data_IF_112670327618
#
_entry.id   IF_112670327618
#
_cell.length_a   1.000
_cell.length_b   1.000
_cell.length_c   1.000
_cell.angle_alpha   90.00
_cell.angle_beta   90.00
_cell.angle_gamma   90.00
#
_symmetry.space_group_name_H-M   'P 1'
#
loop_
_entity.id
_entity.type
_entity.pdbx_description
1 polymer ?
#
# COMPACT_ATOMS: atom_id res chain seq x y z
N UNK A 1 32.54 -104.30 -84.67
CA UNK A 1 32.75 -103.16 -85.50
C UNK A 1 31.32 -103.08 -85.50
N UNK A 2 30.78 -101.61 -86.39
CA UNK A 2 29.39 -101.66 -87.22
C UNK A 2 28.54 -100.92 -85.90
N UNK A 3 27.16 -100.33 -86.16
CA UNK A 3 27.29 -99.04 -87.53
C UNK A 3 26.07 -98.48 -87.32
N UNK A 4 25.97 -97.06 -87.63
CA UNK A 4 24.64 -96.21 -88.19
C UNK A 4 23.78 -95.76 -86.84
N UNK A 5 24.33 -94.01 -87.29
CA UNK A 5 23.04 -93.01 -86.70
C UNK A 5 21.67 -93.17 -87.47
N UNK A 6 21.04 -92.34 -87.49
CA UNK A 6 20.51 -91.66 -86.02
C UNK A 6 18.70 -91.70 -86.10
N UNK A 7 17.71 -91.23 -85.11
CA UNK A 7 16.67 -90.50 -85.69
C UNK A 7 15.37 -89.92 -84.63
N UNK A 8 15.21 -89.18 -83.77
CA UNK A 8 14.19 -88.31 -83.47
C UNK A 8 13.67 -89.05 -81.86
N UNK A 9 13.88 -87.76 -80.86
CA UNK A 9 13.17 -87.08 -79.64
C UNK A 9 12.16 -87.28 -79.86
N UNK A 10 10.69 -86.47 -78.93
CA UNK A 10 11.85 -85.68 -77.92
C UNK A 10 10.80 -86.19 -76.20
N UNK A 11 10.76 -85.45 -75.60
CA UNK A 11 10.85 -84.36 -74.72
C UNK A 11 10.89 -84.29 -72.70
N UNK A 12 11.43 -83.06 -72.36
CA UNK A 12 11.39 -82.35 -71.11
C UNK A 12 11.78 -83.13 -69.88
N UNK A 13 11.67 -83.06 -68.56
CA UNK A 13 12.13 -81.32 -68.46
C UNK A 13 13.29 -81.59 -67.10
N UNK A 14 13.77 -80.13 -66.76
CA UNK A 14 13.98 -78.60 -66.88
C UNK A 14 13.74 -78.02 -65.64
N UNK A 15 14.75 -77.05 -65.18
CA UNK A 15 14.25 -76.09 -64.17
C UNK A 15 14.15 -75.65 -63.01
N UNK A 16 14.97 -75.70 -61.99
CA UNK A 16 14.31 -75.23 -60.83
C UNK A 16 15.08 -73.65 -60.46
N UNK A 17 16.27 -73.76 -61.58
CA UNK A 17 16.83 -72.31 -60.45
C UNK A 17 16.45 -71.15 -61.15
N UNK A 18 15.54 -71.15 -62.49
CA UNK A 18 15.42 -69.77 -63.11
C UNK A 18 14.04 -68.76 -62.21
N UNK A 19 13.16 -69.63 -61.69
CA UNK A 19 11.82 -69.10 -60.83
C UNK A 19 12.72 -68.19 -59.76
N UNK A 20 13.20 -67.89 -59.07
CA UNK A 20 13.75 -67.39 -58.23
C UNK A 20 14.18 -65.93 -59.29
N UNK A 21 14.57 -65.39 -60.47
CA UNK A 21 15.45 -64.47 -60.88
C UNK A 21 14.12 -64.04 -61.85
N UNK A 22 13.20 -64.77 -62.28
CA UNK A 22 11.86 -64.45 -62.92
C UNK A 22 11.21 -63.86 -62.43
N UNK A 23 10.80 -64.10 -61.01
CA UNK A 23 9.84 -63.75 -59.89
C UNK A 23 10.14 -62.26 -58.95
N UNK A 24 11.61 -62.37 -59.05
CA UNK A 24 12.30 -61.09 -58.23
C UNK A 24 11.49 -60.00 -58.01
N UNK A 25 10.55 -59.33 -58.93
CA UNK A 25 9.90 -58.34 -58.77
C UNK A 25 8.42 -58.80 -57.51
N UNK A 26 7.84 -59.58 -58.17
CA UNK A 26 6.99 -60.21 -57.33
C UNK A 26 6.90 -61.09 -55.63
N UNK A 27 8.43 -60.94 -55.36
CA UNK A 27 9.11 -61.41 -53.64
C UNK A 27 9.06 -59.88 -53.36
N UNK A 28 9.81 -59.31 -54.00
CA UNK A 28 9.66 -57.86 -53.34
C UNK A 28 8.41 -57.00 -53.28
N UNK A 29 7.29 -57.01 -54.10
CA UNK A 29 5.76 -56.80 -53.62
C UNK A 29 5.31 -57.59 -52.21
N UNK A 30 6.14 -58.92 -52.11
CA UNK A 30 5.35 -59.69 -51.70
C UNK A 30 5.86 -59.44 -49.87
N UNK A 31 6.88 -59.12 -49.85
CA UNK A 31 7.55 -58.16 -48.60
C UNK A 31 7.15 -56.89 -48.31
N UNK A 32 6.70 -56.34 -49.36
CA UNK A 32 6.58 -54.66 -49.40
C UNK A 32 4.84 -55.00 -48.93
N UNK A 33 4.15 -56.01 -49.31
CA UNK A 33 2.90 -56.06 -49.10
C UNK A 33 2.75 -56.89 -47.37
N UNK A 34 3.59 -57.57 -46.80
CA UNK A 34 3.31 -58.50 -45.69
C UNK A 34 3.85 -57.14 -44.90
N UNK A 35 5.37 -55.99 -44.46
CA UNK A 35 5.60 -55.48 -44.14
C UNK A 35 4.95 -54.23 -43.96
N UNK A 36 4.11 -54.13 -44.97
CA UNK A 36 3.38 -52.73 -44.52
C UNK A 36 1.56 -53.30 -44.16
N UNK A 37 1.57 -54.40 -44.51
CA UNK A 37 0.16 -55.08 -43.48
C UNK A 37 0.49 -55.29 -42.26
N UNK A 38 2.23 -55.84 -41.67
CA UNK A 38 1.83 -55.66 -40.52
C UNK A 38 2.13 -54.40 -39.73
N UNK A 39 2.81 -53.05 -40.61
CA UNK A 39 2.83 -51.75 -40.34
C UNK A 39 1.36 -51.12 -40.14
N UNK A 40 0.41 -51.36 -41.14
CA UNK A 40 -0.66 -50.75 -40.91
C UNK A 40 -1.45 -51.71 -39.94
N UNK A 41 -1.37 -52.96 -39.81
CA UNK A 41 -2.09 -54.06 -38.76
C UNK A 41 -1.61 -53.32 -37.41
N UNK A 42 -0.34 -53.24 -37.10
CA UNK A 42 0.29 -52.60 -35.92
C UNK A 42 -0.95 -51.48 -35.25
N UNK A 43 -0.29 -50.25 -36.21
CA UNK A 43 -0.74 -49.05 -36.57
C UNK A 43 -2.62 -48.69 -36.20
N UNK A 44 -3.37 -49.36 -36.70
CA UNK A 44 -4.76 -49.50 -36.97
C UNK A 44 -5.20 -50.21 -35.82
N UNK A 45 -4.06 -51.66 -35.29
CA UNK A 45 -4.77 -52.50 -34.37
C UNK A 45 -4.40 -52.01 -32.68
N UNK A 46 -2.85 -50.91 -32.80
CA UNK A 46 -3.12 -50.24 -31.39
C UNK A 46 -3.66 -49.20 -31.13
N UNK A 47 -4.12 -48.74 -32.34
CA UNK A 47 -5.77 -47.09 -31.88
C UNK A 47 -6.59 -48.21 -31.58
N UNK A 48 -7.07 -49.03 -32.76
CA UNK A 48 -8.27 -49.64 -32.31
C UNK A 48 -8.90 -50.36 -30.92
N UNK A 49 -7.06 -50.90 -30.45
CA UNK A 49 -7.05 -51.51 -28.98
C UNK A 49 -6.96 -50.57 -28.05
N UNK A 50 -6.88 -49.45 -28.42
CA UNK A 50 -6.91 -48.17 -26.96
C UNK A 50 -8.26 -47.82 -27.31
N UNK A 51 -9.00 -47.46 -28.44
CA UNK A 51 -10.31 -46.91 -27.84
C UNK A 51 -11.00 -47.67 -27.57
N UNK A 52 -11.18 -48.56 -27.43
CA UNK A 52 -12.15 -50.13 -26.48
C UNK A 52 -11.70 -50.10 -25.47
N UNK A 53 -10.30 -49.74 -24.56
CA UNK A 53 -9.84 -49.70 -23.53
C UNK A 53 -9.77 -48.71 -22.89
N UNK A 54 -9.91 -47.30 -23.50
CA UNK A 54 -9.32 -46.00 -23.00
C UNK A 54 -10.82 -44.83 -22.87
N UNK A 55 -12.27 -45.32 -23.11
CA UNK A 55 -13.37 -44.54 -23.76
C UNK A 55 -14.13 -43.89 -22.27
N UNK A 56 -13.81 -44.96 -21.26
CA UNK A 56 -14.81 -44.26 -19.78
C UNK A 56 -13.58 -43.30 -18.98
N UNK A 57 -12.26 -43.69 -19.11
CA UNK A 57 -10.96 -43.65 -18.28
C UNK A 57 -10.66 -41.69 -18.46
N UNK A 58 -10.60 -41.67 -19.50
CA UNK A 58 -10.07 -40.38 -20.25
C UNK A 58 -11.54 -39.52 -20.09
N UNK A 59 -12.71 -40.02 -20.55
CA UNK A 59 -13.91 -39.43 -20.39
C UNK A 59 -14.38 -38.40 -18.98
N UNK A 60 -14.24 -39.29 -17.63
CA UNK A 60 -14.35 -39.16 -16.64
C UNK A 60 -13.02 -37.98 -16.18
N UNK A 61 -11.72 -38.17 -16.59
CA UNK A 61 -10.70 -37.07 -16.01
C UNK A 61 -11.28 -35.79 -16.86
N UNK A 62 -12.02 -35.94 -17.85
CA UNK A 62 -11.65 -34.69 -18.83
C UNK A 62 -12.64 -34.29 -18.02
N UNK A 63 -14.11 -34.63 -17.73
CA UNK A 63 -15.12 -33.95 -17.40
C UNK A 63 -14.53 -33.21 -15.68
N UNK A 64 -13.97 -34.32 -15.17
CA UNK A 64 -13.12 -33.51 -14.23
C UNK A 64 -12.05 -32.23 -14.04
N UNK A 65 -11.83 -32.48 -15.07
CA UNK A 65 -10.44 -31.44 -15.68
C UNK A 65 -11.36 -30.31 -15.80
N UNK A 66 -12.53 -30.40 -16.73
CA UNK A 66 -13.15 -29.25 -17.29
C UNK A 66 -13.85 -28.84 -15.82
N UNK A 67 -14.64 -29.33 -15.24
CA UNK A 67 -15.42 -28.75 -14.06
C UNK A 67 -14.22 -27.96 -13.22
N UNK A 68 -13.41 -28.50 -12.79
CA UNK A 68 -11.96 -28.00 -12.18
C UNK A 68 -11.47 -26.84 -12.67
N UNK A 69 -11.76 -26.67 -14.34
CA UNK A 69 -11.18 -25.45 -15.04
C UNK A 69 -12.69 -24.16 -14.80
N UNK A 70 -13.85 -24.78 -15.13
CA UNK A 70 -14.93 -24.28 -14.88
C UNK A 70 -15.23 -23.84 -13.36
N UNK A 71 -14.88 -24.24 -12.37
CA UNK A 71 -15.01 -23.81 -11.16
C UNK A 71 -13.81 -22.67 -10.57
N UNK A 72 -12.62 -22.62 -11.33
CA UNK A 72 -11.35 -21.89 -11.35
C UNK A 72 -12.07 -20.55 -12.31
N UNK A 73 -12.54 -21.02 -13.33
CA UNK A 73 -12.59 -19.85 -14.19
C UNK A 73 -13.99 -19.04 -13.81
N UNK A 74 -14.95 -19.40 -12.97
CA UNK A 74 -16.05 -18.97 -12.09
C UNK A 74 -15.60 -17.91 -10.99
N UNK A 75 -14.24 -18.76 -10.34
CA UNK A 75 -13.47 -18.00 -8.97
C UNK A 75 -13.00 -16.85 -9.37
N UNK A 76 -12.18 -16.90 -10.44
CA UNK A 76 -11.46 -15.36 -11.70
C UNK A 76 -11.87 -14.50 -11.60
N UNK A 77 -13.46 -14.95 -12.04
CA UNK A 77 -14.61 -14.15 -12.88
C UNK A 77 -14.93 -13.49 -11.74
N UNK A 78 -15.30 -13.77 -10.35
CA UNK A 78 -15.44 -13.26 -9.07
C UNK A 78 -14.47 -12.44 -8.81
N UNK A 79 -13.10 -12.43 -8.98
CA UNK A 79 -12.19 -12.01 -8.17
C UNK A 79 -11.75 -10.92 -8.97
N UNK A 80 -11.99 -11.24 -10.39
CA UNK A 80 -11.85 -10.15 -11.19
C UNK A 80 -12.92 -8.78 -11.05
N UNK A 81 -14.15 -8.86 -10.94
CA UNK A 81 -15.85 -8.84 -10.79
C UNK A 81 -15.40 -7.52 -9.48
N UNK A 82 -14.71 -8.17 -8.29
CA UNK A 82 -14.55 -7.61 -7.43
C UNK A 82 -13.41 -6.67 -6.97
N UNK A 83 -12.04 -6.91 -8.02
CA UNK A 83 -11.00 -6.23 -7.76
C UNK A 83 -11.57 -4.72 -9.14
N UNK A 84 -12.12 -5.00 -9.63
CA UNK A 84 -13.35 -3.88 -10.87
C UNK A 84 -13.38 -2.84 -10.31
N UNK A 85 -14.66 -3.60 -8.83
CA UNK A 85 -15.55 -2.90 -7.81
C UNK A 85 -14.57 -1.64 -6.81
N UNK A 86 -13.64 -2.86 -6.17
CA UNK A 86 -12.42 -1.84 -5.22
C UNK A 86 -11.91 -0.69 -6.01
N UNK A 87 -11.44 -1.34 -7.09
CA UNK A 87 -10.71 -0.07 -8.39
C UNK A 87 -11.46 1.14 -8.32
N UNK A 88 -12.95 0.91 -9.04
CA UNK A 88 -13.60 1.95 -9.11
C UNK A 88 -14.28 3.06 -7.67
N UNK A 89 -14.07 1.88 -6.42
CA UNK A 89 -14.03 3.00 -5.51
C UNK A 89 -13.13 3.38 -5.31
N UNK A 90 -12.23 3.06 -5.13
CA UNK A 90 -10.66 4.13 -5.12
C UNK A 90 -10.52 5.15 -5.84
N UNK A 91 -10.78 4.87 -7.17
CA UNK A 91 -11.48 5.99 -8.06
C UNK A 91 -12.08 6.83 -7.75
N UNK A 92 -13.42 6.42 -7.49
CA UNK A 92 -14.20 7.41 -7.07
C UNK A 92 -13.59 8.32 -5.79
N UNK A 93 -13.45 7.75 -4.71
CA UNK A 93 -12.84 7.95 -3.47
C UNK A 93 -11.42 9.52 -3.32
N UNK A 94 -10.32 8.73 -4.56
CA UNK A 94 -9.34 9.50 -5.13
C UNK A 94 -9.73 10.74 -5.79
N UNK A 95 -10.84 11.16 -6.86
CA UNK A 95 -11.73 12.04 -7.73
C UNK A 95 -12.11 12.63 -6.41
N UNK A 96 -13.24 12.65 -4.90
CA UNK A 96 -14.21 12.83 -4.42
C UNK A 96 -12.74 13.66 -3.28
N UNK A 97 -11.78 13.00 -2.83
CA UNK A 97 -10.52 13.63 -2.33
C UNK A 97 -9.82 14.51 -2.94
N UNK A 98 -9.80 14.52 -4.31
CA UNK A 98 -9.29 16.15 -5.26
C UNK A 98 -9.97 16.89 -5.00
N UNK A 99 -11.59 16.65 -5.08
CA UNK A 99 -12.55 17.69 -5.01
C UNK A 99 -12.64 18.55 -3.63
N UNK A 100 -12.35 17.32 -2.81
CA UNK A 100 -12.44 18.10 -1.05
C UNK A 100 -11.06 18.89 -0.96
N UNK A 101 -9.86 18.77 -1.35
CA UNK A 101 -8.54 19.15 -1.61
C UNK A 101 -8.67 20.37 -1.86
N UNK A 102 -9.33 20.78 -3.12
CA UNK A 102 -9.22 21.85 -4.35
C UNK A 102 -10.26 22.95 -3.88
N UNK A 103 -11.17 22.66 -2.76
CA UNK A 103 -12.19 23.26 -2.17
C UNK A 103 -11.53 23.68 -1.35
N UNK A 104 -11.03 23.14 0.25
CA UNK A 104 -10.06 23.66 0.99
C UNK A 104 -9.49 24.66 0.62
N UNK A 105 -8.87 24.53 -0.76
CA UNK A 105 -7.67 25.42 -1.04
C UNK A 105 -7.84 27.01 -1.02
N UNK A 106 -9.32 26.52 -1.89
CA UNK A 106 -10.20 27.82 -2.32
C UNK A 106 -11.14 28.46 -0.68
N UNK A 107 -10.68 27.70 -0.22
CA UNK A 107 -11.33 28.66 0.91
C UNK A 107 -10.37 28.79 1.52
N UNK A 108 -8.98 28.26 2.17
CA UNK A 108 -8.16 28.97 2.66
C UNK A 108 -7.63 30.26 2.06
N UNK A 109 -7.62 30.11 1.00
CA UNK A 109 -7.46 31.47 0.17
C UNK A 109 -8.10 32.72 0.62
N UNK A 110 -9.28 32.19 0.34
CA UNK A 110 -10.73 33.06 1.16
C UNK A 110 -10.38 33.71 2.20
N UNK A 111 -9.55 32.70 3.24
CA UNK A 111 -10.00 33.19 4.44
C UNK A 111 -8.40 33.80 4.93
N UNK A 112 -7.27 33.48 4.01
CA UNK A 112 -5.89 34.25 4.68
C UNK A 112 -6.37 35.26 3.78
N UNK A 113 -6.99 36.00 2.59
CA UNK A 113 -7.74 37.15 1.71
C UNK A 113 -8.14 37.91 3.00
N UNK A 114 -9.34 37.59 3.28
CA UNK A 114 -10.29 38.05 4.45
C UNK A 114 -9.62 38.63 5.97
N UNK A 115 -8.50 37.75 6.54
CA UNK A 115 -7.56 37.75 7.50
C UNK A 115 -6.84 38.84 7.21
N UNK A 116 -6.24 38.88 5.86
CA UNK A 116 -5.25 40.32 5.33
C UNK A 116 -5.84 41.77 5.83
N UNK A 117 -6.96 41.59 5.27
CA UNK A 117 -8.11 42.93 5.14
C UNK A 117 -8.21 43.06 6.48
N UNK A 118 -8.76 42.40 7.29
CA UNK A 118 -8.98 42.39 8.77
C UNK A 118 -7.69 42.73 10.01
N UNK A 119 -6.46 42.37 9.63
CA UNK A 119 -5.43 42.65 10.23
C UNK A 119 -4.96 43.96 9.74
N UNK A 120 -4.76 44.33 8.50
CA UNK A 120 -4.65 45.80 7.91
C UNK A 120 -5.83 46.70 8.48
N UNK A 121 -6.81 46.69 8.79
CA UNK A 121 -7.86 47.14 9.45
C UNK A 121 -7.83 47.71 10.89
N UNK A 122 -7.17 46.62 11.37
CA UNK A 122 -6.89 46.36 12.60
C UNK A 122 -5.70 47.41 13.31
N UNK A 123 -4.67 47.61 12.02
CA UNK A 123 -3.35 47.92 11.97
C UNK A 123 -3.53 49.11 11.98
N UNK A 124 -4.50 49.91 10.88
CA UNK A 124 -5.32 51.29 10.99
C UNK A 124 -5.83 51.67 12.57
N UNK A 125 -6.23 50.71 12.90
CA UNK A 125 -7.09 51.26 14.52
C UNK A 125 -6.20 51.23 15.72
N UNK A 126 -4.94 50.88 15.58
CA UNK A 126 -4.22 51.12 17.08
C UNK A 126 -3.46 49.77 16.76
N UNK A 127 -3.97 48.66 16.22
CA UNK A 127 -3.56 47.14 16.40
C UNK A 127 -3.94 46.23 17.45
N UNK A 128 -3.22 45.21 17.54
CA UNK A 128 -3.40 44.56 18.71
C UNK A 128 -2.09 44.16 19.43
N UNK A 129 -1.82 44.19 20.53
CA UNK A 129 -0.25 44.27 21.23
C UNK A 129 -0.12 42.36 21.35
N UNK A 130 1.28 42.39 21.23
CA UNK A 130 1.38 40.78 21.94
C UNK A 130 0.28 40.25 22.72
N UNK A 131 0.01 38.97 22.92
CA UNK A 131 -1.11 38.19 23.37
C UNK A 131 -1.21 36.27 23.35
N UNK A 132 -1.33 35.97 24.01
CA UNK A 132 -1.63 34.42 23.69
C UNK A 132 -3.12 34.60 23.56
N UNK A 133 -3.34 33.95 22.10
CA UNK A 133 -4.74 33.65 21.78
C UNK A 133 -5.45 32.59 22.41
N UNK A 134 -4.99 31.79 22.78
CA UNK A 134 -5.26 30.09 22.97
C UNK A 134 -4.13 29.17 23.00
N UNK A 135 -4.45 28.82 24.56
CA UNK A 135 -3.78 27.61 25.03
C UNK A 135 -4.58 26.39 24.76
N UNK A 136 -3.94 25.37 24.34
CA UNK A 136 -4.60 23.96 24.44
C UNK A 136 -3.55 23.00 24.67
N UNK A 137 -3.88 21.94 25.77
CA UNK A 137 -3.37 20.90 25.92
C UNK A 137 -3.84 19.57 25.68
N UNK A 138 -3.21 18.65 25.07
CA UNK A 138 -4.07 17.04 24.88
C UNK A 138 -2.95 16.08 25.86
N UNK A 139 -3.81 15.36 26.53
CA UNK A 139 -3.02 14.24 27.45
C UNK A 139 -2.95 13.11 26.47
N UNK A 140 -1.47 12.51 26.39
CA UNK A 140 -1.25 11.32 25.40
C UNK A 140 -1.10 9.95 26.59
N UNK A 141 -0.72 9.26 26.03
CA UNK A 141 -0.04 8.05 27.31
C UNK A 141 0.86 8.05 27.95
N UNK A 142 0.99 7.23 28.77
CA UNK A 142 2.38 7.67 29.71
C UNK A 142 2.57 8.91 30.51
N UNK A 143 1.49 9.48 30.97
CA UNK A 143 2.04 10.91 31.52
C UNK A 143 2.43 11.85 30.78
N UNK A 144 2.71 11.53 29.11
CA UNK A 144 2.77 12.54 28.24
C UNK A 144 1.49 13.65 27.91
N UNK A 145 2.14 14.87 27.58
CA UNK A 145 1.34 15.76 27.14
C UNK A 145 2.09 16.66 26.03
N UNK A 146 1.10 17.15 24.77
CA UNK A 146 1.44 17.81 23.92
C UNK A 146 0.74 19.25 24.29
N UNK A 147 1.55 20.54 24.08
CA UNK A 147 1.02 21.51 24.30
C UNK A 147 0.81 22.06 22.34
N UNK A 148 0.26 23.47 22.72
CA UNK A 148 -0.49 24.32 21.11
C UNK A 148 -0.51 26.08 21.83
N UNK A 149 0.23 26.54 21.50
CA UNK A 149 0.13 28.01 21.67
C UNK A 149 -0.22 29.09 20.63
N UNK A 150 -0.84 29.48 20.82
CA UNK A 150 -1.26 30.30 19.77
C UNK A 150 -0.83 31.48 20.05
N UNK A 151 0.06 32.52 19.61
CA UNK A 151 0.45 33.79 19.17
C UNK A 151 -0.44 34.83 18.97
N UNK A 152 -0.29 35.84 18.99
CA UNK A 152 -0.95 36.81 17.81
C UNK A 152 -0.55 38.31 18.58
N UNK A 153 -0.16 39.22 17.24
CA UNK A 153 0.48 40.63 17.61
C UNK A 153 0.39 41.09 16.26
N UNK A 154 -0.86 42.37 16.04
CA UNK A 154 -1.02 43.07 14.78
C UNK A 154 -0.53 45.01 15.24
N UNK A 155 0.89 44.33 14.96
CA UNK A 155 1.80 45.62 15.19
C UNK A 155 1.06 46.88 14.38
N UNK A 156 0.99 48.12 14.62
CA UNK A 156 1.08 49.65 14.04
C UNK A 156 1.93 49.84 12.99
N UNK A 157 3.11 49.51 13.56
CA UNK A 157 4.57 49.69 12.81
C UNK A 157 4.57 48.74 12.18
N UNK A 158 3.97 48.09 11.95
CA UNK A 158 4.37 46.50 10.88
C UNK A 158 5.86 46.08 11.56
N UNK A 159 6.10 46.20 12.97
CA UNK A 159 7.01 45.26 13.60
C UNK A 159 6.56 44.35 14.21
N UNK A 160 7.57 42.96 13.90
CA UNK A 160 7.56 41.87 14.26
C UNK A 160 7.25 41.85 15.96
N UNK A 161 6.73 40.52 16.32
CA UNK A 161 7.16 40.16 17.66
C UNK A 161 8.11 39.43 18.03
N UNK A 162 9.12 40.01 19.01
CA UNK A 162 10.38 38.73 19.23
C UNK A 162 10.94 38.77 20.91
N UNK A 163 10.79 37.68 20.99
CA UNK A 163 10.78 37.48 22.90
C UNK A 163 10.84 36.46 23.16
N UNK A 164 11.21 35.33 24.16
CA UNK A 164 10.53 34.04 24.97
C UNK A 164 9.45 33.80 25.45
N UNK A 165 9.03 32.59 24.95
CA UNK A 165 8.00 32.21 26.40
C UNK A 165 8.04 31.09 27.18
N UNK A 166 7.86 30.95 28.50
CA UNK A 166 7.93 30.06 29.05
C UNK A 166 6.68 30.00 29.73
N UNK A 167 6.35 28.76 29.80
CA UNK A 167 5.16 27.38 30.70
C UNK A 167 5.27 27.05 31.70
N UNK A 168 4.39 27.34 32.39
CA UNK A 168 4.81 26.85 33.84
C UNK A 168 3.15 26.01 34.45
N UNK A 169 3.76 24.87 34.84
CA UNK A 169 2.38 24.52 36.00
C UNK A 169 2.99 24.72 37.53
N UNK A 170 1.44 24.82 38.11
CA UNK A 170 1.64 25.39 39.06
C UNK A 170 0.47 24.66 39.76
N UNK A 171 0.78 23.85 40.94
CA UNK A 171 0.11 23.63 42.02
C UNK A 171 0.60 23.93 43.67
N UNK A 172 -0.47 24.47 44.49
CA UNK A 172 -0.08 25.87 45.53
C UNK A 172 1.15 26.43 45.23
N UNK A 173 2.04 26.13 46.22
CA UNK A 173 3.37 27.03 45.91
C UNK A 173 4.27 26.44 45.01
N UNK A 174 4.13 24.84 44.68
CA UNK A 174 4.70 24.59 43.63
C UNK A 174 4.76 24.67 42.44
N UNK A 175 5.79 25.21 41.69
CA UNK A 175 6.33 25.96 40.42
C UNK A 175 6.79 24.44 39.55
N UNK A 176 6.68 24.17 38.82
CA UNK A 176 7.00 23.10 37.56
C UNK A 176 7.28 23.83 36.42
N UNK A 177 8.63 23.87 35.52
CA UNK A 177 8.75 24.54 34.09
C UNK A 177 8.86 23.80 32.99
N UNK A 178 7.80 23.93 32.22
CA UNK A 178 7.73 22.82 31.10
C UNK A 178 9.13 22.92 30.54
N UNK A 179 9.79 22.23 29.61
CA UNK A 179 10.90 22.18 28.54
C UNK A 179 10.14 22.52 27.16
N UNK A 180 11.00 23.47 26.71
CA UNK A 180 9.60 23.75 25.45
C UNK A 180 11.60 23.90 24.47
N UNK A 181 11.06 23.57 23.38
CA UNK A 181 12.04 22.57 22.18
C UNK A 181 12.88 24.20 21.90
N UNK A 182 12.05 25.06 21.07
CA UNK A 182 12.55 26.36 21.06
C UNK A 182 11.74 26.78 22.40
N UNK A 183 12.57 28.31 23.09
CA UNK A 183 11.60 29.17 23.75
C UNK A 183 11.38 30.08 23.20
N UNK A 184 12.16 30.78 21.86
CA UNK A 184 11.72 32.07 21.38
C UNK A 184 10.54 31.80 20.44
N UNK A 185 10.38 33.06 20.11
CA UNK A 185 9.40 33.78 18.80
C UNK A 185 9.58 34.66 17.89
N UNK A 186 9.19 34.75 16.95
CA UNK A 186 9.88 35.75 15.89
C UNK A 186 9.02 35.39 14.69
N UNK A 187 7.92 36.81 14.96
CA UNK A 187 6.82 36.28 13.79
C UNK A 187 5.72 38.70 13.58
N UNK A 188 5.84 38.07 12.51
CA UNK A 188 4.99 39.44 12.08
C UNK A 188 3.73 39.47 12.32
N UNK A 189 2.68 38.58 12.57
CA UNK A 189 0.94 38.70 12.83
C UNK A 189 0.56 37.66 13.75
N UNK A 190 1.12 36.59 13.74
CA UNK A 190 1.41 35.27 14.57
C UNK A 190 1.95 34.55 14.72
N UNK A 191 1.89 33.60 15.43
CA UNK A 191 2.67 32.19 15.55
C UNK A 191 2.03 31.26 16.40
N UNK A 192 2.72 29.73 15.90
CA UNK A 192 1.91 28.35 16.54
C UNK A 192 2.88 27.83 16.96
N UNK A 193 3.53 27.76 18.63
CA UNK A 193 4.52 26.93 19.72
C UNK A 193 4.00 26.00 19.54
N UNK A 194 4.13 24.76 19.49
CA UNK A 194 3.99 23.08 19.45
C UNK A 194 5.24 22.08 20.29
N UNK A 195 5.02 21.63 21.40
CA UNK A 195 5.94 20.70 21.89
C UNK A 195 5.14 19.44 22.63
N UNK A 196 6.17 18.67 23.46
CA UNK A 196 5.86 17.84 24.47
C UNK A 196 6.39 17.76 25.65
N UNK A 197 6.00 17.09 26.65
CA UNK A 197 6.61 16.90 27.97
C UNK A 197 6.30 15.48 28.53
N UNK A 198 6.76 15.33 29.32
CA UNK A 198 6.49 14.27 30.25
C UNK A 198 6.26 14.80 31.82
N UNK A 199 5.23 14.60 32.18
CA UNK A 199 4.35 15.36 33.73
C UNK A 199 5.29 14.05 35.01
N UNK A 200 6.18 14.57 35.74
CA UNK A 200 6.82 14.13 37.21
C UNK A 200 5.85 13.25 37.67
N UNK A 201 5.90 11.88 38.40
CA UNK A 201 5.44 10.99 39.05
C UNK A 201 4.74 11.42 39.86
N UNK A 202 3.23 11.59 40.89
CA UNK A 202 2.83 11.88 41.56
C UNK A 202 2.76 14.14 41.51
N UNK A 203 2.87 14.27 40.46
CA UNK A 203 2.78 16.43 40.28
C UNK A 203 1.20 16.31 39.47
N UNK A 204 0.28 16.64 39.88
CA UNK A 204 -0.79 17.19 39.44
C UNK A 204 -0.96 18.69 39.52
N UNK A 205 -1.12 19.70 38.30
CA UNK A 205 -1.06 21.04 38.58
C UNK A 205 -3.06 21.36 39.01
N UNK A 206 -2.88 22.28 39.31
CA UNK A 206 -4.33 23.16 39.47
C UNK A 206 -4.23 24.17 38.56
N UNK A 207 -3.28 25.18 37.78
CA UNK A 207 -3.29 25.58 36.88
C UNK A 207 -1.68 25.27 35.68
N UNK A 208 -2.14 25.96 34.34
CA UNK A 208 -0.87 25.96 33.73
C UNK A 208 -0.86 27.52 33.15
N UNK A 209 0.39 28.36 33.45
CA UNK A 209 0.05 29.62 33.26
C UNK A 209 1.16 30.00 31.90
N UNK A 210 0.90 30.62 31.16
CA UNK A 210 1.95 31.10 29.77
C UNK A 210 2.25 32.31 29.85
N UNK A 211 3.91 32.75 29.55
CA UNK A 211 4.52 33.81 30.23
C UNK A 211 5.40 34.36 28.73
N UNK A 212 5.08 35.54 28.50
CA UNK A 212 5.79 35.69 27.04
C UNK A 212 6.61 37.32 27.35
N UNK A 213 7.97 37.20 27.34
CA UNK A 213 8.85 38.26 27.86
C UNK A 213 9.39 39.01 25.96
N UNK A 214 8.47 39.89 26.38
CA UNK A 214 8.91 41.02 24.79
C UNK A 214 9.43 42.13 25.55
N UNK A 215 10.10 42.76 25.84
CA UNK A 215 10.79 43.56 26.69
C UNK A 215 10.22 44.03 27.71
N UNK A 216 9.99 45.28 28.41
CA UNK A 216 9.60 45.46 29.70
C UNK A 216 9.08 45.12 30.80
N UNK A 217 7.55 44.44 30.15
CA UNK A 217 5.80 44.67 30.80
C UNK A 217 6.04 42.76 30.50
N UNK A 218 6.06 41.46 31.14
CA UNK A 218 5.72 40.54 30.20
C UNK A 218 4.48 40.18 30.41
N UNK A 219 3.63 39.28 29.37
CA UNK A 219 2.35 38.96 28.95
C UNK A 219 2.13 37.65 29.35
N UNK A 220 1.25 37.79 31.04
CA UNK A 220 1.05 36.30 31.50
C UNK A 220 -0.31 36.24 31.42
N UNK A 221 -0.80 35.08 31.16
CA UNK A 221 -2.11 33.98 30.96
C UNK A 221 -2.01 32.28 31.40
N UNK A 222 -2.98 32.82 32.97
CA UNK A 222 -3.21 31.24 33.88
C UNK A 222 -4.62 31.17 33.44
N UNK A 223 -4.71 29.55 33.27
CA UNK A 223 -5.83 29.03 33.20
C UNK A 223 -6.16 27.96 33.85
N UNK A 224 -6.97 27.49 34.38
CA UNK A 224 -7.27 26.10 34.94
C UNK A 224 -7.20 25.13 34.52
N UNK A 225 -5.88 23.83 35.50
CA UNK A 225 -5.74 22.78 34.76
C UNK A 225 -7.03 21.87 34.59
N UNK A 226 -7.66 21.31 33.63
CA UNK A 226 -8.92 20.48 33.21
C UNK A 226 -7.97 19.27 32.74
N UNK A 227 -8.52 17.77 33.08
CA UNK A 227 -7.93 16.69 32.73
C UNK A 227 -8.67 16.07 31.20
N UNK A 228 -8.71 16.40 30.45
CA UNK A 228 -9.01 15.19 29.09
C UNK A 228 -9.01 13.79 29.20
N UNK A 229 -9.12 13.42 28.55
CA UNK A 229 -9.32 11.67 28.69
C UNK A 229 -7.70 11.66 27.99
N UNK A 230 -7.02 10.36 27.84
CA UNK A 230 -5.70 9.84 27.33
C UNK A 230 -6.67 9.61 26.34
N UNK A 231 -5.33 10.02 24.88
CA UNK A 231 -5.77 9.72 23.57
C UNK A 231 -4.66 8.88 23.26
N UNK A 232 -5.48 7.44 22.73
CA UNK A 232 -5.12 5.96 22.03
C UNK A 232 -4.49 6.15 20.71
N UNK A 233 -3.34 7.04 20.91
CA UNK A 233 -2.36 7.07 19.93
C UNK A 233 -0.61 6.19 19.91
N UNK A 234 -1.22 5.56 19.61
CA UNK A 234 0.32 4.28 19.49
C UNK A 234 1.39 4.94 18.10
N UNK A 235 1.60 6.13 19.23
CA UNK A 235 2.98 6.88 18.25
C UNK A 235 4.01 6.66 18.61
N UNK A 236 5.25 6.06 18.51
CA UNK A 236 6.82 6.24 17.91
C UNK A 236 7.25 7.14 19.20
N UNK A 237 8.45 6.86 20.50
CA UNK A 237 9.60 7.75 20.71
C UNK A 237 9.38 8.36 21.22
N UNK A 238 8.80 7.67 22.95
CA UNK A 238 8.90 8.30 24.17
C UNK A 238 10.12 8.85 24.51
N UNK A 239 11.29 7.97 24.08
CA UNK A 239 12.63 8.54 24.70
C UNK A 239 12.87 9.86 24.35
N UNK A 240 12.62 10.50 23.74
CA UNK A 240 13.28 11.50 23.12
C UNK A 240 11.77 12.68 23.63
N UNK A 241 11.02 12.57 24.35
CA UNK A 241 10.01 13.61 25.00
C UNK A 241 11.08 14.32 26.19
N UNK A 242 11.21 15.26 26.49
CA UNK A 242 11.83 15.79 27.80
C UNK A 242 11.23 15.52 29.11
N UNK A 243 11.36 15.42 29.87
CA UNK A 243 10.77 15.65 31.08
C UNK A 243 10.60 16.56 32.18
N UNK A 244 9.54 17.26 32.32
CA UNK A 244 8.92 18.62 33.17
C UNK A 244 10.22 18.39 34.66
N UNK A 245 10.60 19.81 34.84
CA UNK A 245 11.75 19.74 35.98
C UNK A 245 10.78 20.89 37.10
N UNK A 246 10.83 20.19 38.35
CA UNK A 246 10.59 21.40 39.49
C UNK A 246 12.02 22.32 40.57
N UNK A 247 11.15 22.95 40.02
CA UNK A 247 12.61 23.95 41.05
C UNK A 247 12.51 24.14 42.52
N UNK A 248 13.30 23.84 43.19
CA UNK A 248 13.34 23.65 44.76
C UNK A 248 13.77 24.79 45.09
N UNK A 249 13.61 25.35 46.22
CA UNK A 249 13.91 26.85 46.51
C UNK A 249 15.07 26.69 47.47
#
# INVERSE_FOLDING_TARGET
MDNVDPTISPDSSANKNNFLKTNLPLVIAATVLIGGSFMLGYTVGHRQGLTVVGYDADAEQLVEVVQKQKTALDSVSKSLNAAVQERDMAVGNADELFKAINQANADKTQFETMNAIYRETLRQRGGVSLTIQNLAVKSLPENAYEYQIDLIQVSPSKRRAVGTVELRLIKDTEILVVPLEDKNFNFDDFERLTGRWTMPKGFVPQFIEVRLSSGATPVIKRFSWQRGQPVDVSSAFVSEIPQAEANAQ
#
